data_IF_772187338822
#
_entry.id   IF_772187338822
#
_cell.length_a   1.000
_cell.length_b   1.000
_cell.length_c   1.000
_cell.angle_alpha   90.00
_cell.angle_beta   90.00
_cell.angle_gamma   90.00
#
_symmetry.space_group_name_H-M   'P 1'
#
loop_
_entity.id
_entity.type
_entity.pdbx_description
1 polymer ?
#
# COMPACT_ATOMS: atom_id res chain seq x y z
N UNK A 1 -4.79 -12.09 19.34
CA UNK A 1 -4.40 -11.56 18.18
C UNK A 1 -5.98 -9.92 18.32
N UNK A 2 -5.05 -8.64 18.19
CA UNK A 2 -7.03 -7.91 19.09
C UNK A 2 -6.51 -7.25 17.59
N UNK A 3 -7.77 -6.28 17.82
CA UNK A 3 -8.38 -5.47 16.53
C UNK A 3 -7.68 -3.85 16.52
N UNK A 4 -7.07 -3.43 15.90
CA UNK A 4 -6.37 -2.56 16.34
C UNK A 4 -7.67 -0.75 15.96
N UNK A 5 -8.79 -0.87 15.81
CA UNK A 5 -9.44 -0.12 15.54
C UNK A 5 -10.40 0.70 16.46
N UNK A 6 -10.77 -0.02 17.13
CA UNK A 6 -11.30 0.72 18.48
C UNK A 6 -10.57 -0.41 19.76
N UNK A 7 -10.51 0.35 20.87
CA UNK A 7 -9.75 0.65 21.98
C UNK A 7 -9.98 -1.23 22.66
N UNK A 8 -11.63 -0.85 22.13
CA UNK A 8 -12.58 -2.02 23.35
C UNK A 8 -13.44 -2.98 21.64
N UNK A 9 -12.91 -3.32 21.27
CA UNK A 9 -13.26 -4.79 20.32
C UNK A 9 -13.58 -5.95 21.10
N UNK A 10 -15.36 -6.04 21.06
CA UNK A 10 -15.73 -7.39 21.67
C UNK A 10 -16.19 -8.37 20.52
N UNK A 11 -15.68 -8.16 19.18
CA UNK A 11 -16.00 -9.29 18.43
C UNK A 11 -14.65 -10.09 18.36
N UNK A 12 -13.54 -8.99 18.68
CA UNK A 12 -12.22 -9.73 19.08
C UNK A 12 -11.88 -10.40 20.32
N UNK A 13 -12.91 -11.17 21.11
CA UNK A 13 -13.06 -11.75 21.98
C UNK A 13 -13.55 -12.82 21.76
N UNK A 14 -14.44 -13.11 20.61
CA UNK A 14 -15.26 -14.34 19.97
C UNK A 14 -14.23 -15.47 19.53
N UNK A 15 -14.06 -16.46 19.55
CA UNK A 15 -13.60 -17.63 18.65
C UNK A 15 -13.85 -17.35 17.20
N UNK A 16 -14.29 -16.68 16.74
CA UNK A 16 -15.17 -17.23 15.15
C UNK A 16 -14.38 -15.74 14.67
N UNK A 17 -13.32 -14.66 15.25
CA UNK A 17 -13.01 -13.92 14.66
C UNK A 17 -12.59 -14.02 13.78
N UNK A 18 -12.94 -13.35 12.44
CA UNK A 18 -12.45 -13.19 10.92
C UNK A 18 -11.27 -11.79 10.99
N UNK A 19 -10.30 -12.09 10.57
CA UNK A 19 -9.19 -11.12 10.83
C UNK A 19 -8.73 -10.76 9.52
N UNK A 20 -8.28 -9.78 9.44
CA UNK A 20 -7.58 -8.84 8.30
C UNK A 20 -6.77 -7.80 8.57
N UNK A 21 -5.26 -8.09 7.44
CA UNK A 21 -4.51 -7.38 7.75
C UNK A 21 -4.74 -5.39 6.86
N UNK A 22 -5.14 -5.06 7.62
CA UNK A 22 -5.76 -3.36 7.33
C UNK A 22 -5.70 -2.83 5.89
N UNK A 23 -4.02 -2.74 6.21
CA UNK A 23 -3.16 -2.19 4.92
C UNK A 23 -2.40 -2.58 4.83
N UNK A 24 -2.24 -3.98 4.46
CA UNK A 24 -1.37 -4.61 3.86
C UNK A 24 -1.42 -4.75 1.95
N UNK A 25 -2.41 -4.29 1.71
CA UNK A 25 -2.88 -3.33 0.37
C UNK A 25 -1.46 -2.03 -0.12
N UNK A 26 -1.58 -1.27 1.28
CA UNK A 26 -0.72 -0.51 0.67
C UNK A 26 0.86 -0.34 0.89
N UNK A 27 0.96 -1.99 1.39
CA UNK A 27 2.56 -2.20 1.30
C UNK A 27 3.03 -3.31 0.20
N UNK A 28 1.68 -3.43 -0.49
CA UNK A 28 1.68 -4.58 -1.83
C UNK A 28 1.93 -5.70 -1.27
N UNK A 29 0.51 -6.12 -0.56
CA UNK A 29 0.35 -7.51 0.06
C UNK A 29 0.86 -8.69 -0.45
N UNK A 30 0.53 -9.05 -1.73
CA UNK A 30 0.42 -9.86 -2.57
C UNK A 30 2.02 -10.13 -3.27
N UNK A 31 2.59 -8.56 -3.53
CA UNK A 31 3.90 -9.13 -4.16
C UNK A 31 5.34 -9.39 -2.97
N UNK A 32 6.55 -10.26 -3.44
CA UNK A 32 6.82 -10.68 -2.85
C UNK A 32 7.82 -9.98 -1.81
N UNK A 33 8.02 -9.03 -1.80
CA UNK A 33 8.84 -8.07 -0.50
C UNK A 33 8.17 -8.16 0.45
N UNK A 34 6.79 -8.51 0.26
CA UNK A 34 5.98 -8.46 2.03
C UNK A 34 5.31 -9.62 1.73
N UNK A 35 5.90 -10.59 1.52
CA UNK A 35 5.65 -12.02 1.81
C UNK A 35 6.64 -12.77 2.87
N UNK A 36 7.70 -12.71 3.08
CA UNK A 36 8.76 -12.65 4.04
C UNK A 36 7.98 -11.91 5.48
N UNK A 37 7.43 -11.06 5.59
CA UNK A 37 6.80 -10.12 7.10
C UNK A 37 6.41 -11.03 7.74
N UNK A 38 6.82 -11.58 8.72
CA UNK A 38 5.91 -12.55 9.79
C UNK A 38 4.36 -11.92 10.53
N UNK A 39 3.43 -12.58 10.58
CA UNK A 39 2.21 -12.21 11.10
C UNK A 39 1.76 -11.11 11.85
N UNK A 40 2.93 -11.42 13.08
CA UNK A 40 2.80 -10.85 13.85
C UNK A 40 2.64 -9.24 13.81
N UNK A 41 3.69 -9.11 12.82
CA UNK A 41 4.21 -7.52 12.54
C UNK A 41 3.00 -6.80 11.73
N UNK A 42 2.46 -7.48 10.93
CA UNK A 42 1.45 -6.57 10.73
C UNK A 42 0.25 -6.17 11.52
N UNK A 43 -0.50 -5.01 11.11
CA UNK A 43 -1.60 -4.44 12.26
C UNK A 43 -2.70 -5.26 11.73
N UNK A 44 -3.43 -5.89 12.64
CA UNK A 44 -4.91 -6.59 11.96
C UNK A 44 -6.08 -5.74 13.12
N UNK A 45 -7.58 -6.16 11.88
CA UNK A 45 -8.40 -5.33 12.38
C UNK A 45 -9.54 -6.82 12.10
N UNK A 46 -10.40 -6.64 12.81
CA UNK A 46 -11.37 -7.93 11.96
C UNK A 46 -12.37 -7.28 11.15
N UNK A 47 -12.65 -8.40 10.65
CA UNK A 47 -13.91 -8.30 9.09
C UNK A 47 -14.75 -7.42 9.60
N UNK A 48 -15.67 -7.27 10.60
CA UNK A 48 -16.59 -6.81 10.71
C UNK A 48 -16.34 -4.90 10.83
N UNK A 49 -15.36 -4.69 11.92
CA UNK A 49 -14.76 -3.46 11.53
C UNK A 49 -14.17 -2.77 10.64
N UNK A 50 -13.64 -3.68 9.92
CA UNK A 50 -12.82 -3.54 8.35
C UNK A 50 -13.90 -3.18 7.42
N UNK A 51 -15.49 -3.63 7.40
CA UNK A 51 -16.42 -3.01 6.61
C UNK A 51 -16.72 -1.94 7.11
N UNK A 52 -17.44 -2.02 8.53
CA UNK A 52 -18.53 -1.12 9.06
C UNK A 52 -17.48 0.46 8.76
N UNK A 53 -15.81 -0.16 8.89
CA UNK A 53 -15.43 2.10 8.96
C UNK A 53 -15.10 2.27 7.35
N UNK A 54 -14.66 1.41 7.00
CA UNK A 54 -14.47 1.40 5.61
C UNK A 54 -15.54 1.66 4.79
N UNK A 55 -16.76 1.38 4.60
CA UNK A 55 -18.18 1.37 3.76
C UNK A 55 -18.88 2.49 4.84
N UNK A 56 -19.12 2.59 5.79
CA UNK A 56 -19.93 3.74 6.58
C UNK A 56 -19.53 4.96 6.77
N UNK A 57 -18.30 4.97 6.88
CA UNK A 57 -17.86 6.08 7.44
C UNK A 57 -15.90 6.29 6.85
N UNK A 58 -16.33 6.39 5.03
CA UNK A 58 -15.27 6.36 4.43
C UNK A 58 -14.03 7.40 4.47
N UNK A 59 -14.42 8.65 5.26
CA UNK A 59 -13.73 9.95 5.13
C UNK A 59 -12.44 9.08 7.01
N UNK A 60 -13.32 9.00 7.87
CA UNK A 60 -12.86 8.77 9.24
C UNK A 60 -11.84 7.58 8.97
N UNK A 61 -12.32 6.39 7.97
CA UNK A 61 -11.64 5.47 8.34
C UNK A 61 -10.75 5.51 7.29
N UNK A 62 -9.99 6.80 6.30
CA UNK A 62 -9.15 7.68 5.46
C UNK A 62 -7.83 8.14 6.70
N UNK A 63 -8.78 9.15 7.48
CA UNK A 63 -8.16 9.27 8.74
C UNK A 63 -7.25 8.13 9.04
N UNK A 64 -8.23 7.17 10.04
CA UNK A 64 -7.33 6.31 10.65
C UNK A 64 -6.05 5.54 9.48
N UNK A 65 -6.70 5.16 8.48
CA UNK A 65 -5.43 4.60 7.75
C UNK A 65 -3.83 5.66 7.72
N UNK A 66 -4.17 6.82 7.92
CA UNK A 66 -2.90 8.28 7.56
C UNK A 66 -1.92 7.57 9.02
N UNK A 67 -2.78 7.64 10.18
CA UNK A 67 -2.60 7.66 11.07
C UNK A 67 -2.10 5.94 11.94
N UNK A 68 -2.49 5.10 10.49
CA UNK A 68 -1.85 3.55 11.10
C UNK A 68 -1.09 3.12 10.01
N UNK A 69 -0.63 3.62 9.23
CA UNK A 69 0.28 3.86 8.03
C UNK A 69 2.03 3.82 8.51
N UNK A 70 2.65 5.04 9.52
CA UNK A 70 2.87 5.63 9.73
C UNK A 70 3.87 4.41 10.78
N UNK A 71 2.81 3.78 11.74
CA UNK A 71 2.37 2.89 12.80
C UNK A 71 3.37 1.62 12.27
N UNK A 72 2.61 1.21 11.17
CA UNK A 72 2.71 0.06 10.25
C UNK A 72 4.58 0.26 9.51
N UNK A 73 4.89 1.17 9.64
CA UNK A 73 6.31 1.18 9.02
C UNK A 73 7.12 1.49 10.04
N UNK A 74 7.04 1.30 11.41
CA UNK A 74 7.43 1.37 12.35
C UNK A 74 7.70 0.31 13.33
N UNK A 75 6.57 -0.71 13.18
CA UNK A 75 6.59 -2.06 13.54
C UNK A 75 7.26 -3.31 12.14
N UNK A 76 7.59 -2.62 11.07
CA UNK A 76 8.30 -3.63 9.83
C UNK A 76 10.34 -3.13 10.45
N UNK A 77 10.14 -2.01 10.43
CA UNK A 77 11.65 -1.12 10.90
C UNK A 77 11.42 -1.75 12.42
N UNK A 78 11.01 -1.83 12.87
CA UNK A 78 11.62 -2.79 14.55
C UNK A 78 11.84 -4.39 14.31
N UNK A 79 11.15 -4.70 13.47
CA UNK A 79 11.34 -6.57 13.25
C UNK A 79 12.77 -6.56 12.17
N UNK A 80 12.86 -5.67 11.66
CA UNK A 80 14.14 -5.81 10.63
C UNK A 80 15.19 -5.61 11.50
N UNK A 81 15.36 -4.40 12.24
CA UNK A 81 16.57 -4.45 13.18
C UNK A 81 16.69 -5.05 14.14
N UNK A 82 15.36 -6.02 14.66
CA UNK A 82 15.93 -6.94 15.81
C UNK A 82 16.58 -8.07 14.63
N UNK A 83 16.04 -8.49 13.56
CA UNK A 83 16.85 -9.58 12.72
C UNK A 83 18.21 -9.36 12.39
N UNK A 84 18.38 -7.72 12.42
CA UNK A 84 19.61 -7.43 11.95
C UNK A 84 20.64 -7.90 13.68
N UNK A 85 20.04 -6.92 14.31
CA UNK A 85 20.44 -7.50 15.73
C UNK A 85 21.12 -8.89 17.13
N UNK A 86 20.12 -9.91 16.48
CA UNK A 86 19.79 -11.28 16.70
C UNK A 86 21.11 -11.89 15.19
N UNK A 87 21.52 -11.15 14.24
CA UNK A 87 22.27 -11.93 13.37
C UNK A 87 21.37 -13.00 12.84
N UNK A 88 20.22 -12.45 12.41
CA UNK A 88 19.21 -13.66 11.45
C UNK A 88 19.19 -12.81 10.44
N UNK A 89 19.80 -12.68 9.71
CA UNK A 89 19.53 -11.87 8.28
C UNK A 89 18.66 -12.36 7.60
N UNK A 90 18.55 -13.94 7.44
CA UNK A 90 18.28 -14.91 6.52
C UNK A 90 16.40 -14.52 6.93
N UNK A 91 15.95 -14.17 8.22
CA UNK A 91 14.55 -13.85 8.41
C UNK A 91 13.84 -12.44 7.17
N UNK A 92 15.37 -11.58 7.42
CA UNK A 92 14.99 -10.38 6.08
C UNK A 92 15.02 -9.02 6.96
N UNK A 93 15.65 -8.38 6.45
CA UNK A 93 16.25 -7.30 6.58
C UNK A 93 16.19 -5.93 5.68
N UNK A 94 15.01 -5.04 5.63
CA UNK A 94 14.97 -3.80 4.84
C UNK A 94 16.02 -3.21 4.81
N UNK A 95 16.24 -3.40 3.65
CA UNK A 95 17.41 -1.99 3.06
C UNK A 95 17.28 -0.72 2.51
N UNK A 96 15.88 -0.60 2.28
CA UNK A 96 15.44 0.46 1.78
C UNK A 96 13.67 0.30 1.39
N UNK A 97 13.37 1.57 0.62
CA UNK A 97 11.86 1.37 0.48
C UNK A 97 11.72 2.07 -0.86
N UNK A 98 10.44 1.44 -1.45
CA UNK A 98 10.03 2.24 -2.69
C UNK A 98 8.74 2.86 -2.68
N UNK A 99 8.38 4.00 -3.15
CA UNK A 99 7.07 4.64 -3.64
C UNK A 99 6.63 4.24 -4.65
N UNK A 100 5.72 4.11 -5.19
CA UNK A 100 5.18 3.88 -6.31
C UNK A 100 3.46 4.37 -6.35
N UNK A 101 3.10 4.81 -7.18
CA UNK A 101 1.11 5.17 -7.46
C UNK A 101 1.25 3.73 -7.82
N UNK A 102 -0.05 3.59 -7.42
CA UNK A 102 -1.01 2.03 -7.42
C UNK A 102 -0.94 1.92 -8.94
N UNK A 103 -1.18 1.10 -9.31
CA UNK A 103 -1.32 0.19 -10.87
C UNK A 103 -2.57 1.08 -11.78
N UNK A 104 -3.50 1.36 -11.15
CA UNK A 104 -4.76 1.93 -11.42
C UNK A 104 -4.00 3.55 -12.11
N UNK A 105 -3.47 4.23 -10.60
CA UNK A 105 -3.45 5.55 -11.05
C UNK A 105 -2.18 5.35 -11.59
N UNK A 106 -1.21 4.57 -12.55
CA UNK A 106 -0.09 4.69 -12.96
C UNK A 106 -0.74 4.39 -14.43
N UNK A 107 -1.62 3.97 -14.93
CA UNK A 107 -2.52 3.64 -16.01
C UNK A 107 -3.25 4.86 -16.62
N UNK A 108 -4.10 5.75 -15.69
CA UNK A 108 -4.63 6.96 -15.51
C UNK A 108 -3.53 7.97 -15.76
N UNK A 109 -2.27 8.31 -14.83
CA UNK A 109 -1.23 8.84 -15.65
C UNK A 109 -1.21 8.98 -17.27
N UNK A 110 -0.15 7.46 -17.48
CA UNK A 110 0.28 7.11 -18.69
C UNK A 110 -1.29 7.44 -19.83
N UNK A 111 -2.14 7.34 -19.58
CA UNK A 111 -3.65 7.77 -20.53
C UNK A 111 -3.40 9.22 -20.76
N UNK A 112 -3.24 9.87 -19.84
CA UNK A 112 -3.23 11.40 -20.06
C UNK A 112 -1.95 12.04 -21.01
N UNK A 113 -0.76 11.31 -20.82
CA UNK A 113 0.61 11.85 -20.92
C UNK A 113 0.38 10.95 -22.80
N UNK A 114 -0.11 9.89 -22.63
CA UNK A 114 -0.34 9.69 -24.15
C UNK A 114 -1.57 11.04 -25.16
N UNK A 115 -2.63 10.93 -24.49
CA UNK A 115 -3.44 12.16 -24.81
C UNK A 115 -2.59 13.81 -25.22
N UNK A 116 -2.55 14.01 -24.12
CA UNK A 116 -0.80 15.27 -24.41
C UNK A 116 -0.12 14.88 -25.80
N UNK A 117 0.79 13.82 -25.44
CA UNK A 117 1.81 13.78 -27.04
C UNK A 117 0.92 13.60 -28.42
N UNK A 118 -0.27 13.50 -27.86
CA UNK A 118 -1.24 12.88 -29.56
C UNK A 118 -1.53 14.21 -29.42
N UNK A 119 -2.05 15.40 -28.76
CA UNK A 119 -2.68 16.87 -29.09
C UNK A 119 -1.53 17.87 -29.77
N UNK A 120 -0.10 17.11 -29.49
CA UNK A 120 1.08 17.87 -29.81
C UNK A 120 1.38 17.48 -31.24
N UNK A 121 1.33 16.76 -32.05
CA UNK A 121 1.65 16.29 -32.98
C UNK A 121 0.21 16.29 -34.11
N UNK A 122 -0.94 16.78 -33.91
CA UNK A 122 -1.74 17.55 -34.56
C UNK A 122 -2.51 18.81 -34.29
N UNK A 123 -2.19 20.07 -35.33
CA UNK A 123 -2.64 21.06 -35.42
C UNK A 123 -4.86 20.80 -35.69
N UNK A 124 -5.29 20.49 -34.78
CA UNK A 124 -6.85 20.26 -34.38
C UNK A 124 -7.96 20.58 -33.99
N UNK A 125 -8.63 21.10 -33.73
CA UNK A 125 -9.56 22.09 -33.42
C UNK A 125 -9.81 22.08 -31.56
N UNK A 126 -10.16 22.67 -30.68
CA UNK A 126 -10.69 22.13 -29.55
C UNK A 126 -12.00 21.29 -29.81
N UNK A 127 -11.94 19.99 -29.02
CA UNK A 127 -13.30 19.32 -28.71
C UNK A 127 -13.11 19.50 -27.20
N UNK A 128 -14.21 20.36 -26.64
CA UNK A 128 -14.52 20.96 -25.58
C UNK A 128 -15.58 19.11 -24.38
N UNK A 129 -14.27 18.43 -24.85
CA UNK A 129 -14.82 17.15 -23.66
C UNK A 129 -14.28 17.26 -22.71
N UNK A 130 -15.89 17.83 -21.77
CA UNK A 130 -15.60 17.84 -20.63
C UNK A 130 -15.14 16.04 -19.85
N UNK A 131 -13.96 16.42 -19.22
CA UNK A 131 -13.49 15.01 -18.49
C UNK A 131 -14.07 14.38 -17.90
N UNK A 132 -14.76 13.00 -18.30
CA UNK A 132 -15.80 12.54 -17.34
C UNK A 132 -15.36 12.30 -16.48
N UNK A 133 -15.76 12.64 -15.13
CA UNK A 133 -15.36 12.22 -14.28
C UNK A 133 -15.29 10.72 -13.53
N UNK A 134 -14.59 9.59 -13.64
CA UNK A 134 -14.47 8.42 -13.48
C UNK A 134 -14.22 8.38 -12.25
N UNK A 135 -15.50 7.88 -11.63
CA UNK A 135 -16.00 7.63 -10.29
C UNK A 135 -14.81 6.58 -9.56
N UNK A 136 -14.11 7.53 -8.65
CA UNK A 136 -12.97 7.04 -8.33
C UNK A 136 -12.98 7.14 -6.40
N UNK A 137 -13.57 5.41 -6.67
CA UNK A 137 -13.26 4.51 -4.94
C UNK A 137 -11.90 4.84 -4.67
N UNK A 138 -10.64 5.69 -5.16
CA UNK A 138 -9.62 5.58 -4.82
C UNK A 138 -8.98 7.47 -4.96
N UNK A 139 -8.41 7.64 -4.10
CA UNK A 139 -7.74 8.97 -4.23
C UNK A 139 -6.98 9.39 -5.53
N UNK A 140 -6.96 10.27 -5.67
CA UNK A 140 -5.99 10.97 -6.64
C UNK A 140 -4.28 11.18 -6.46
N UNK A 141 -3.50 10.90 -7.02
CA UNK A 141 -2.08 11.24 -6.13
C UNK A 141 -1.54 12.53 -6.20
N UNK A 142 -1.49 13.63 -5.12
CA UNK A 142 -0.84 14.67 -5.01
C UNK A 142 -0.06 14.57 -5.43
N UNK A 143 0.57 16.07 -6.98
CA UNK A 143 1.61 16.51 -7.48
C UNK A 143 2.75 16.45 -6.38
N UNK A 144 2.84 17.02 -5.55
CA UNK A 144 3.93 16.49 -4.78
C UNK A 144 3.98 15.45 -4.19
N UNK A 145 3.46 14.48 -3.71
CA UNK A 145 3.60 12.89 -3.70
C UNK A 145 3.73 12.24 -5.07
N UNK A 146 3.71 12.22 -6.24
CA UNK A 146 4.13 11.70 -7.69
C UNK A 146 5.63 12.51 -7.82
N UNK A 147 6.13 13.44 -7.18
CA UNK A 147 7.15 13.93 -7.09
C UNK A 147 8.13 13.59 -6.29
N UNK A 148 7.60 12.54 -5.52
CA UNK A 148 8.67 11.78 -4.21
C UNK A 148 8.41 10.34 -4.94
N UNK A 149 7.93 9.93 -5.81
CA UNK A 149 8.45 8.49 -6.25
C UNK A 149 9.38 7.93 -6.62
N UNK A 150 9.53 6.35 -6.31
CA UNK A 150 11.18 5.83 -6.77
C UNK A 150 11.62 5.12 -5.64
N UNK A 151 12.63 4.43 -6.25
CA UNK A 151 13.22 3.06 -5.33
C UNK A 151 14.32 4.15 -4.23
N UNK A 152 15.55 3.15 -3.53
CA UNK A 152 15.98 3.69 -2.65
C UNK A 152 15.99 4.46 -1.45
N UNK A 153 14.44 4.62 -0.93
CA UNK A 153 14.65 5.53 0.12
C UNK A 153 14.63 4.92 1.23
N UNK A 154 15.19 5.79 2.09
CA UNK A 154 15.26 5.42 3.48
C UNK A 154 14.24 5.42 4.54
N UNK A 155 14.32 5.03 5.31
CA UNK A 155 13.09 4.47 6.33
C UNK A 155 12.28 5.67 6.72
N UNK A 156 13.71 7.01 7.44
CA UNK A 156 13.18 8.15 7.39
C UNK A 156 12.97 9.28 6.58
N UNK A 157 12.72 8.90 5.02
CA UNK A 157 12.15 9.84 3.96
C UNK A 157 11.03 9.16 4.04
N UNK A 158 10.58 7.94 3.67
CA UNK A 158 9.11 7.20 4.22
C UNK A 158 8.38 7.55 5.17
N UNK A 159 8.98 7.62 6.33
CA UNK A 159 8.34 8.21 7.37
C UNK A 159 7.37 9.61 7.37
N UNK A 160 8.67 10.33 7.38
CA UNK A 160 8.32 11.90 6.95
C UNK A 160 7.06 12.24 5.89
N UNK A 161 6.94 11.35 4.78
CA UNK A 161 6.36 11.01 3.71
C UNK A 161 4.27 10.82 3.96
N UNK A 162 4.54 9.52 5.29
CA UNK A 162 3.64 8.98 5.60
C UNK A 162 2.94 10.01 6.62
N UNK A 163 3.82 10.78 7.74
CA UNK A 163 3.41 11.79 8.50
C UNK A 163 2.35 12.94 7.69
N UNK A 164 3.32 13.42 6.46
CA UNK A 164 2.70 14.57 5.67
C UNK A 164 0.96 13.87 5.32
N UNK A 165 1.36 12.60 4.73
CA UNK A 165 -0.29 12.31 4.25
C UNK A 165 -1.07 12.54 5.58
N UNK A 166 -0.44 11.89 6.61
CA UNK A 166 -1.55 12.00 8.00
C UNK A 166 -2.31 12.62 8.47
N UNK A 167 -1.18 14.05 8.50
CA UNK A 167 -1.27 15.86 8.74
C UNK A 167 -2.56 16.19 7.64
N UNK A 168 -2.04 15.70 6.11
CA UNK A 168 -3.18 16.58 5.73
C UNK A 168 -4.30 15.88 5.27
N UNK A 169 -4.72 14.78 5.82
CA UNK A 169 -6.21 13.83 6.11
C UNK A 169 -6.34 14.18 7.26
N UNK A 170 -5.59 14.61 8.57
CA UNK A 170 -6.25 14.91 9.62
C UNK A 170 -6.50 16.80 9.18
N UNK A 171 -6.22 17.37 8.21
CA UNK A 171 -6.36 18.73 8.39
C UNK A 171 -7.43 18.87 7.43
N UNK A 172 -7.85 17.95 6.91
CA UNK A 172 -8.74 18.06 5.69
C UNK A 172 -8.50 18.32 4.36
N UNK A 173 -6.76 18.75 4.33
CA UNK A 173 -6.37 18.42 2.71
C UNK A 173 -6.28 17.70 1.89
N UNK A 174 -6.40 16.30 2.28
CA UNK A 174 -6.97 15.21 1.58
C UNK A 174 -8.08 14.87 2.36
N UNK A 175 -9.26 13.95 1.43
CA UNK A 175 -10.08 13.64 2.00
C UNK A 175 -10.13 11.78 1.79
N UNK A 176 -9.31 11.60 0.84
CA UNK A 176 -8.73 10.34 0.22
C UNK A 176 -7.26 9.91 0.97
N UNK A 177 -6.84 8.75 1.08
CA UNK A 177 -5.51 7.89 1.55
C UNK A 177 -5.10 8.19 -0.08
N UNK A 178 -3.87 8.53 -0.42
CA UNK A 178 -4.08 8.59 -1.61
C UNK A 178 -3.42 7.23 -2.71
N UNK A 179 -3.91 6.77 -3.82
CA UNK A 179 -3.80 5.54 -4.34
C UNK A 179 -2.03 5.14 -4.49
N UNK A 180 -0.95 4.97 -3.73
CA UNK A 180 0.06 4.99 -3.77
C UNK A 180 0.58 3.52 -2.77
N UNK A 181 1.72 3.14 -2.98
CA UNK A 181 2.19 1.73 -2.27
C UNK A 181 3.61 1.67 -2.20
N UNK A 182 3.82 1.54 -0.56
CA UNK A 182 4.86 1.86 0.04
C UNK A 182 5.48 0.33 0.07
N UNK A 183 6.24 0.13 -0.57
CA UNK A 183 7.26 -1.36 -0.98
C UNK A 183 8.64 -1.20 0.08
N UNK A 184 8.59 -2.19 1.40
CA UNK A 184 9.95 -2.15 1.63
C UNK A 184 10.62 -3.53 0.88
N UNK A 185 11.90 -2.95 0.60
CA UNK A 185 12.93 -3.81 -0.04
C UNK A 185 13.16 -4.57 0.98
N UNK A 186 13.46 -5.82 0.85
CA UNK A 186 13.60 -6.87 2.12
C UNK A 186 15.17 -7.53 1.30
N UNK A 187 15.98 -8.40 2.56
CA UNK A 187 17.18 -8.98 1.85
C UNK A 187 16.58 -10.52 2.45
N UNK A 188 17.54 -11.36 2.39
CA UNK A 188 16.88 -12.41 3.35
C UNK A 188 16.00 -13.75 2.49
N UNK A 189 16.55 -15.04 2.75
CA UNK A 189 15.89 -16.18 1.92
C UNK A 189 14.69 -16.47 1.92
N UNK A 190 14.54 -16.03 3.17
CA UNK A 190 12.67 -16.00 3.26
C UNK A 190 12.15 -14.99 2.52
N UNK A 191 12.70 -13.85 1.64
CA UNK A 191 12.21 -12.82 1.39
C UNK A 191 12.47 -12.56 -0.56
N UNK A 192 13.51 -13.77 -0.84
CA UNK A 192 13.20 -14.47 -2.27
C UNK A 192 12.26 -14.96 -2.76
N UNK A 193 12.01 -14.33 -4.15
CA UNK A 193 10.58 -15.15 -5.05
C UNK A 193 10.84 -16.47 -4.76
N UNK A 194 9.74 -17.53 -3.90
CA UNK A 194 9.91 -18.80 -4.68
C UNK A 194 9.80 -18.94 -6.27
N UNK A 195 10.93 -19.94 -6.75
CA UNK A 195 10.70 -19.77 -8.15
C UNK A 195 9.55 -20.98 -8.12
N UNK A 196 8.76 -20.57 -8.77
CA UNK A 196 7.27 -21.59 -9.01
C UNK A 196 8.36 -22.49 -10.40
N UNK A 197 8.83 -22.94 -9.93
CA UNK A 197 8.49 -24.39 -10.79
C UNK A 197 7.72 -24.55 -11.60
N UNK A 198 7.82 -24.45 -13.19
CA UNK A 198 6.48 -24.68 -13.87
C UNK A 198 6.00 -26.05 -13.87
N UNK A 199 4.84 -25.98 -13.37
CA UNK A 199 4.06 -27.45 -13.27
C UNK A 199 4.56 -28.21 -15.45
N UNK A 200 5.28 -29.24 -15.47
CA UNK A 200 5.43 -29.77 -16.27
C UNK A 200 4.17 -30.15 -17.20
N UNK A 201 4.24 -29.66 -18.42
CA UNK A 201 2.12 -29.87 -19.15
C UNK A 201 2.57 -31.27 -19.31
N UNK A 202 1.07 -31.83 -19.00
CA UNK A 202 1.07 -33.48 -19.18
C UNK A 202 0.76 -33.37 -21.12
N UNK A 203 1.53 -33.84 -21.33
CA UNK A 203 1.74 -34.12 -22.95
C UNK A 203 0.40 -35.12 -22.96
N UNK A 204 -0.64 -35.30 -24.60
CA UNK A 204 -1.81 -35.71 -24.02
C UNK A 204 -0.86 -36.81 -25.11
N UNK A 205 -1.31 -38.11 -24.24
CA UNK A 205 -1.28 -39.39 -25.03
C UNK A 205 -2.04 -39.71 -26.37
N UNK A 206 -1.24 -39.85 -27.09
CA UNK A 206 -2.34 -40.82 -28.60
C UNK A 206 -2.82 -41.93 -28.63
#
# INVERSE_FOLDING_TARGET
MTCKYIEVCTISQSADANWRKTMSHIFGRNKNCTRSIPEHVWMWMCRKHYQRSRYRNALEFHKALGRLVPRQILRILLWSNRNEDWKTPQDGIVVGWTLAARRREQLRLDDQERKRKASVDEDSPENDSEPSSPTTEGGVVPVWLLNERGSGKSALEIMKIALQISDDLQAGRLSYYPDIEILPNITGDRAKPKNNRAKPRKTPQK
#
